data_IF_442608941288
#
_entry.id   IF_442608941288
#
_cell.length_a   1.000
_cell.length_b   1.000
_cell.length_c   1.000
_cell.angle_alpha   90.00
_cell.angle_beta   90.00
_cell.angle_gamma   90.00
#
_symmetry.space_group_name_H-M   'P 1'
#
loop_
_entity.id
_entity.type
_entity.pdbx_description
1 polymer ?
#
# COMPACT_ATOMS: atom_id res chain seq x y z
N UNK A 1 2.10 12.57 19.19
CA UNK A 1 1.59 10.95 19.97
C UNK A 1 2.58 11.01 21.33
N UNK A 2 1.86 11.63 22.58
CA UNK A 2 2.95 11.53 24.04
C UNK A 2 3.53 10.34 24.75
N UNK A 3 2.71 8.99 24.02
CA UNK A 3 3.01 7.82 24.61
C UNK A 3 3.43 6.83 23.42
N UNK A 4 4.34 5.92 23.35
CA UNK A 4 4.60 4.81 22.96
C UNK A 4 3.50 4.06 22.56
N UNK A 5 3.67 4.06 20.59
CA UNK A 5 2.09 3.38 20.33
C UNK A 5 1.94 1.41 20.46
N UNK A 6 0.70 1.08 20.66
CA UNK A 6 0.72 0.05 20.65
C UNK A 6 0.17 -0.39 19.20
N UNK A 7 0.87 -1.41 18.68
CA UNK A 7 1.16 -1.61 16.82
C UNK A 7 1.17 -3.25 16.72
N UNK A 8 0.40 -3.56 15.19
CA UNK A 8 0.57 -4.70 14.88
C UNK A 8 1.65 -4.97 14.14
N UNK A 9 2.73 -5.66 13.73
CA UNK A 9 3.38 -5.33 12.76
C UNK A 9 2.94 -7.13 11.96
N UNK A 10 2.16 -7.00 10.94
CA UNK A 10 1.21 -7.59 9.81
C UNK A 10 2.08 -8.35 9.06
N UNK A 11 2.11 -9.95 8.82
CA UNK A 11 2.12 -10.47 7.14
C UNK A 11 1.20 -10.37 6.33
N UNK A 12 1.27 -9.76 5.78
CA UNK A 12 -0.25 -10.02 4.85
C UNK A 12 -0.19 -11.33 3.95
N UNK A 13 -1.04 -11.97 3.22
CA UNK A 13 -1.51 -12.94 2.63
C UNK A 13 -0.02 -12.76 1.28
N UNK A 14 0.32 -12.07 0.53
CA UNK A 14 1.29 -11.65 -0.52
C UNK A 14 2.83 -11.34 0.10
N UNK A 15 2.68 -11.81 1.72
CA UNK A 15 4.44 -11.74 2.30
C UNK A 15 5.37 -12.33 1.22
N UNK A 16 4.73 -13.41 1.19
CA UNK A 16 6.05 -14.01 0.16
C UNK A 16 6.84 -13.79 -1.31
N UNK A 17 5.65 -12.85 -1.75
CA UNK A 17 6.43 -11.57 -3.03
C UNK A 17 7.27 -10.61 -2.90
N UNK A 18 7.42 -10.71 -1.49
CA UNK A 18 8.55 -9.46 -1.16
C UNK A 18 9.62 -10.14 -1.16
N UNK A 19 10.82 -9.24 -1.57
CA UNK A 19 12.38 -9.56 -1.93
C UNK A 19 12.74 -9.79 -0.07
N UNK A 20 14.03 -10.63 -0.10
CA UNK A 20 14.20 -11.32 0.97
C UNK A 20 14.76 -9.84 1.95
N UNK A 21 15.68 -9.38 1.25
CA UNK A 21 16.04 -7.98 1.90
C UNK A 21 15.39 -6.93 2.74
N UNK A 22 13.82 -6.82 2.10
CA UNK A 22 13.03 -5.96 2.22
C UNK A 22 12.36 -6.88 3.88
N UNK A 23 12.12 -7.59 3.34
CA UNK A 23 11.58 -8.50 4.63
C UNK A 23 12.60 -8.63 6.11
N UNK A 24 13.87 -8.81 5.05
CA UNK A 24 14.66 -8.13 6.36
C UNK A 24 14.90 -7.08 7.15
N UNK A 25 14.49 -6.20 6.82
CA UNK A 25 14.64 -4.85 6.47
C UNK A 25 13.48 -4.45 7.63
N UNK A 26 12.24 -5.13 6.86
CA UNK A 26 10.93 -4.67 7.80
C UNK A 26 11.05 -5.11 9.43
N UNK A 27 11.58 -6.47 9.29
CA UNK A 27 11.59 -7.31 10.86
C UNK A 27 13.24 -6.07 11.61
N UNK A 28 14.07 -5.76 10.95
CA UNK A 28 15.01 -4.85 11.51
C UNK A 28 14.37 -3.57 11.88
N UNK A 29 13.54 -2.87 11.55
CA UNK A 29 12.64 -1.49 12.07
C UNK A 29 11.89 -1.85 12.75
N UNK A 30 10.58 -3.00 12.82
CA UNK A 30 9.80 -3.61 14.01
C UNK A 30 10.56 -3.94 15.29
N UNK A 31 12.14 -4.62 15.17
CA UNK A 31 13.12 -4.48 16.71
C UNK A 31 13.47 -3.01 16.68
N UNK A 32 13.79 -1.97 16.13
CA UNK A 32 14.29 -0.64 16.65
C UNK A 32 12.94 -0.12 16.64
N UNK A 33 11.73 -0.24 16.52
CA UNK A 33 10.94 0.20 17.23
C UNK A 33 10.14 -0.02 18.76
N UNK A 34 10.49 -1.32 18.90
CA UNK A 34 10.88 -2.51 20.24
C UNK A 34 11.48 -1.52 21.46
N UNK A 35 12.61 -1.34 20.49
CA UNK A 35 13.51 -0.91 21.51
C UNK A 35 13.59 0.76 21.68
N UNK A 36 12.67 1.36 20.97
CA UNK A 36 12.26 2.42 21.14
C UNK A 36 11.24 2.53 21.89
N UNK A 37 10.89 1.66 22.46
CA UNK A 37 9.59 1.52 23.28
C UNK A 37 8.18 1.10 23.07
N UNK A 38 8.04 1.42 21.55
CA UNK A 38 6.54 0.19 20.62
C UNK A 38 6.34 -0.46 21.90
N UNK A 39 5.04 -1.18 22.14
CA UNK A 39 4.46 -2.20 22.26
C UNK A 39 3.78 -3.21 20.80
N UNK A 40 5.13 -3.53 19.99
CA UNK A 40 4.96 -4.47 18.77
C UNK A 40 4.40 -5.63 19.21
N UNK A 41 3.17 -6.25 18.51
CA UNK A 41 3.01 -7.50 18.29
C UNK A 41 2.83 -7.97 16.76
N UNK A 42 3.36 -9.38 16.62
CA UNK A 42 3.57 -9.70 15.36
C UNK A 42 1.88 -10.81 15.24
N UNK A 43 1.43 -10.22 14.17
CA UNK A 43 0.40 -10.58 13.62
C UNK A 43 -0.13 -11.02 12.48
N UNK A 44 -0.90 -11.96 11.72
CA UNK A 44 -1.53 -12.17 10.50
C UNK A 44 -2.84 -11.81 10.32
N UNK A 45 -3.14 -11.20 9.35
CA UNK A 45 -4.26 -11.00 9.08
C UNK A 45 -5.30 -11.94 8.97
N UNK A 46 -6.41 -11.82 9.40
CA UNK A 46 -7.91 -12.97 9.27
C UNK A 46 -7.66 -13.54 7.53
N UNK A 47 -8.08 -14.80 7.70
CA UNK A 47 -7.97 -15.78 6.25
C UNK A 47 -8.88 -14.92 5.42
N UNK A 48 -9.91 -14.03 5.94
CA UNK A 48 -10.75 -13.41 5.33
C UNK A 48 -10.36 -12.53 3.86
N UNK A 49 -8.98 -12.23 4.53
CA UNK A 49 -8.20 -11.09 3.39
C UNK A 49 -7.93 -11.84 2.39
N UNK A 50 -7.39 -12.73 1.94
CA UNK A 50 -6.78 -13.81 1.09
C UNK A 50 -7.72 -13.72 -0.49
N UNK A 51 -8.57 -13.37 0.06
CA UNK A 51 -9.79 -12.92 -0.84
C UNK A 51 -10.07 -11.28 -1.59
N UNK A 52 -8.75 -11.06 -1.23
CA UNK A 52 -8.76 -9.00 -1.08
C UNK A 52 -8.24 -8.37 -2.49
N UNK A 53 -6.97 -9.08 -3.09
CA UNK A 53 -6.37 -8.67 -4.53
C UNK A 53 -7.77 -9.18 -5.48
N UNK A 54 -8.37 -10.19 -5.21
CA UNK A 54 -9.55 -10.48 -5.97
C UNK A 54 -10.66 -9.79 -6.47
N UNK A 55 -11.09 -9.07 -5.27
CA UNK A 55 -12.24 -8.38 -4.87
C UNK A 55 -11.78 -7.15 -5.56
N UNK A 56 -10.50 -6.23 -5.14
CA UNK A 56 -10.08 -5.06 -5.63
C UNK A 56 -10.18 -4.94 -7.01
N UNK A 57 -9.20 -6.03 -7.64
CA UNK A 57 -9.41 -6.19 -8.88
C UNK A 57 -10.83 -5.99 -9.87
N UNK A 58 -11.80 -6.99 -9.44
CA UNK A 58 -12.92 -6.84 -9.87
C UNK A 58 -13.79 -5.17 -9.89
N UNK A 59 -13.72 -5.34 -8.59
CA UNK A 59 -14.10 -3.03 -8.61
C UNK A 59 -13.42 -2.57 -9.76
N UNK A 60 -12.22 -2.65 -9.42
CA UNK A 60 -11.21 -1.93 -10.18
C UNK A 60 -11.89 -1.60 -11.80
N UNK A 61 -11.43 -3.19 -11.86
CA UNK A 61 -11.70 -3.42 -13.55
C UNK A 61 -13.03 -2.73 -14.18
N UNK A 62 -14.39 -3.42 -13.06
CA UNK A 62 -15.72 -3.20 -13.83
C UNK A 62 -15.93 -1.93 -13.51
N UNK A 63 -15.07 -0.77 -12.66
CA UNK A 63 -15.33 0.63 -12.58
C UNK A 63 -14.67 1.86 -13.78
N UNK A 64 -13.63 1.24 -14.25
CA UNK A 64 -12.62 1.50 -14.98
C UNK A 64 -13.37 1.49 -16.66
N UNK A 65 -14.17 0.57 -16.39
CA UNK A 65 -14.94 -0.06 -17.73
C UNK A 65 -16.03 0.99 -17.90
N UNK A 66 -16.83 1.14 -16.79
CA UNK A 66 -17.98 2.24 -16.92
C UNK A 66 -17.66 3.63 -17.17
N UNK A 67 -16.13 4.13 -17.07
CA UNK A 67 -16.08 5.52 -16.61
C UNK A 67 -15.18 5.44 -18.10
N UNK A 68 -14.46 4.59 -18.87
CA UNK A 68 -13.29 4.93 -19.98
C UNK A 68 -14.14 3.96 -20.89
N UNK A 69 -15.38 3.38 -21.07
CA UNK A 69 -15.80 2.61 -22.04
C UNK A 69 -16.08 3.53 -23.29
N UNK A 70 -16.87 4.76 -23.20
CA UNK A 70 -17.19 5.80 -23.87
C UNK A 70 -15.57 6.35 -24.83
N UNK A 71 -14.44 6.56 -23.94
CA UNK A 71 -13.35 7.15 -24.41
C UNK A 71 -12.59 5.61 -25.05
N UNK A 72 -12.43 4.71 -24.57
CA UNK A 72 -11.90 3.49 -25.79
C UNK A 72 -12.92 3.57 -27.11
N UNK A 73 -14.10 4.02 -26.98
CA UNK A 73 -14.65 2.90 -28.53
C UNK A 73 -14.28 4.20 -29.49
N UNK A 74 -14.40 5.56 -28.82
CA UNK A 74 -13.86 6.70 -29.89
C UNK A 74 -12.26 7.14 -30.01
N UNK A 75 -11.47 6.52 -29.12
CA UNK A 75 -9.94 6.83 -29.46
C UNK A 75 -8.63 5.41 -28.93
N UNK A 76 -9.22 4.13 -29.16
CA UNK A 76 -8.93 3.25 -28.39
C UNK A 76 -7.68 3.12 -28.83
N UNK A 77 -6.76 3.96 -30.06
CA UNK A 77 -5.74 3.91 -30.52
C UNK A 77 -4.29 4.49 -30.06
N UNK A 78 -5.44 5.53 -29.38
CA UNK A 78 -4.61 6.81 -28.33
C UNK A 78 -4.53 6.05 -26.81
N UNK A 79 -5.03 4.83 -26.40
CA UNK A 79 -4.90 4.40 -24.69
C UNK A 79 -4.07 3.40 -24.76
N UNK A 80 -3.27 3.62 -23.75
CA UNK A 80 -2.00 2.78 -23.67
C UNK A 80 -2.78 0.82 -23.69
N UNK A 81 -1.75 0.24 -24.29
CA UNK A 81 -2.28 -0.72 -24.12
C UNK A 81 -2.67 -1.62 -22.65
N UNK A 82 -1.98 -1.58 -21.65
CA UNK A 82 -3.06 -1.75 -20.27
C UNK A 82 -3.89 -1.51 -20.11
N UNK A 83 -4.52 -0.03 -20.45
CA UNK A 83 -5.66 0.53 -20.18
C UNK A 83 -6.59 -0.10 -21.19
N UNK A 84 -6.25 -0.18 -22.29
CA UNK A 84 -7.27 -0.90 -23.26
C UNK A 84 -7.49 -2.52 -22.43
N UNK A 85 -6.71 -3.35 -21.87
CA UNK A 85 -6.67 -4.41 -21.74
C UNK A 85 -7.75 -4.23 -20.31
N UNK A 86 -7.51 -3.79 -19.56
CA UNK A 86 -7.94 -3.45 -17.99
C UNK A 86 -9.56 -3.44 -18.30
N UNK A 87 -9.82 -2.49 -19.38
CA UNK A 87 -11.46 -2.03 -19.67
C UNK A 87 -12.16 -2.99 -20.68
N UNK A 88 -11.59 -3.81 -21.28
CA UNK A 88 -11.96 -5.10 -22.01
C UNK A 88 -12.03 -6.12 -21.26
N UNK A 89 -11.34 -6.50 -20.32
CA UNK A 89 -11.71 -7.48 -18.49
C UNK A 89 -12.78 -6.99 -17.87
N UNK A 90 -12.80 -6.01 -18.12
CA UNK A 90 -13.47 -4.71 -17.21
C UNK A 90 -15.61 -5.33 -17.65
N UNK A 91 -15.44 -4.94 -18.89
CA UNK A 91 -16.57 -5.14 -20.07
C UNK A 91 -17.06 -6.91 -19.77
N UNK A 92 -15.96 -7.65 -20.08
CA UNK A 92 -16.20 -9.12 -19.93
C UNK A 92 -17.06 -9.39 -18.33
N UNK A 93 -16.92 -8.84 -17.89
CA UNK A 93 -17.35 -9.50 -15.90
C UNK A 93 -18.85 -9.28 -16.21
N UNK A 94 -19.41 -10.31 -15.31
CA UNK A 94 -20.55 -10.48 -15.09
C UNK A 94 -21.28 -9.17 -14.21
N UNK A 95 -22.57 -8.29 -14.31
CA UNK A 95 -22.75 -7.40 -13.28
C UNK A 95 -22.86 -7.65 -11.63
N UNK A 96 -23.14 -9.23 -11.79
CA UNK A 96 -23.38 -9.75 -10.27
C UNK A 96 -21.89 -9.62 -9.90
N UNK A 97 -20.84 -10.21 -10.23
CA UNK A 97 -19.39 -9.83 -10.49
C UNK A 97 -18.96 -8.35 -8.97
N UNK A 98 -19.46 -7.63 -9.56
CA UNK A 98 -19.16 -6.16 -8.58
C UNK A 98 -19.66 -6.52 -7.36
N UNK A 99 -21.35 -6.78 -7.50
CA UNK A 99 -21.92 -6.63 -6.20
C UNK A 99 -21.16 -7.61 -5.36
N UNK A 100 -20.49 -8.94 -5.58
CA UNK A 100 -19.94 -9.71 -4.73
C UNK A 100 -18.51 -9.54 -4.17
N UNK A 101 -18.17 -8.43 -5.01
CA UNK A 101 -17.19 -7.94 -4.52
C UNK A 101 -17.14 -6.50 -4.22
N UNK A 102 -17.73 -6.06 -3.84
CA UNK A 102 -18.62 -4.92 -3.03
C UNK A 102 -19.02 -5.78 -1.36
N UNK A 103 -19.63 -6.88 -1.52
CA UNK A 103 -20.22 -7.51 -0.21
C UNK A 103 -18.83 -7.43 0.50
N UNK A 104 -18.15 -8.45 -0.27
CA UNK A 104 -16.43 -8.44 -0.26
C UNK A 104 -15.65 -7.54 0.92
N UNK A 105 -15.67 -6.49 0.02
CA UNK A 105 -15.16 -5.21 0.68
C UNK A 105 -15.86 -5.17 2.35
N UNK A 106 -16.93 -5.31 2.14
CA UNK A 106 -17.57 -3.87 3.33
C UNK A 106 -17.35 -5.68 4.48
N UNK A 107 -17.24 -6.72 3.91
CA UNK A 107 -16.72 -7.60 5.00
C UNK A 107 -15.03 -7.54 5.56
N UNK A 108 -14.42 -6.95 4.73
CA UNK A 108 -12.80 -6.69 5.24
C UNK A 108 -12.83 -6.03 5.99
N UNK A 109 -13.41 -4.57 5.17
CA UNK A 109 -13.69 -3.55 6.43
C UNK A 109 -14.25 -3.62 7.55
N UNK A 110 -14.89 -4.75 7.73
CA UNK A 110 -15.75 -4.84 9.50
C UNK A 110 -14.39 -5.80 10.22
N UNK A 111 -13.80 -6.88 9.72
CA UNK A 111 -12.47 -7.57 9.95
C UNK A 111 -10.95 -6.76 10.08
N UNK A 112 -11.17 -5.56 9.46
CA UNK A 112 -9.96 -4.77 10.08
C UNK A 112 -9.88 -3.65 11.18
N UNK A 113 -11.87 -3.07 11.41
CA UNK A 113 -12.04 -2.64 12.57
C UNK A 113 -11.87 -3.62 13.66
N UNK A 114 -11.93 -4.85 13.89
CA UNK A 114 -12.12 -5.72 14.21
C UNK A 114 -10.50 -6.17 14.60
N UNK A 115 -9.50 -6.52 13.83
CA UNK A 115 -8.44 -6.52 13.82
C UNK A 115 -7.68 -5.55 14.30
N UNK A 116 -7.61 -3.99 14.33
CA UNK A 116 -7.25 -2.99 14.93
C UNK A 116 -7.72 -2.23 16.53
N UNK A 117 -8.98 -3.46 16.72
CA UNK A 117 -9.46 -2.80 18.04
C UNK A 117 -8.38 -2.87 18.71
N UNK A 118 -7.96 -1.86 19.52
CA UNK A 118 -7.05 -1.48 20.67
C UNK A 118 -5.57 -1.31 20.43
N UNK A 119 -5.46 -1.04 18.93
CA UNK A 119 -4.16 -0.57 18.52
C UNK A 119 -4.14 0.71 18.25
N UNK A 120 -3.06 1.29 18.25
CA UNK A 120 -2.87 2.82 17.58
C UNK A 120 -2.62 2.68 15.88
N UNK A 121 -1.79 1.40 15.06
CA UNK A 121 -1.81 1.19 14.34
C UNK A 121 -1.26 0.40 13.64
N UNK A 122 -1.24 -0.38 12.49
CA UNK A 122 -0.30 -1.75 11.87
C UNK A 122 0.44 -0.99 10.64
N UNK A 123 1.41 -2.01 10.87
CA UNK A 123 3.08 -1.85 10.41
C UNK A 123 2.79 -2.75 9.30
N UNK A 124 3.07 -2.70 8.32
CA UNK A 124 3.90 -3.50 7.03
C UNK A 124 4.36 -3.29 5.55
N UNK A 125 4.79 -3.85 4.82
CA UNK A 125 5.66 -3.37 3.93
C UNK A 125 5.01 -2.64 2.85
N UNK A 126 5.15 -1.93 2.29
CA UNK A 126 4.78 -0.76 1.43
C UNK A 126 4.53 -1.38 -0.24
N UNK A 127 6.16 -2.28 -0.32
CA UNK A 127 6.50 -2.67 -1.72
C UNK A 127 7.06 -4.16 -1.42
N UNK A 128 7.20 -4.52 -2.79
CA UNK A 128 7.70 -5.75 -2.72
C UNK A 128 9.46 -5.64 -2.30
N UNK A 129 10.18 -4.49 -2.85
CA UNK A 129 11.40 -3.87 -2.63
C UNK A 129 11.79 -2.66 -3.09
N UNK A 130 12.69 -2.29 -3.56
CA UNK A 130 13.11 -1.40 -4.47
C UNK A 130 12.62 -0.77 -5.83
N UNK A 131 12.37 0.15 -6.05
CA UNK A 131 11.97 0.73 -7.29
C UNK A 131 12.47 -0.09 -8.46
N UNK A 132 11.66 -0.64 -9.41
CA UNK A 132 12.27 -0.95 -10.51
C UNK A 132 13.34 -0.52 -11.14
N UNK A 133 14.46 -0.73 -11.78
CA UNK A 133 15.28 0.14 -12.42
C UNK A 133 14.79 0.60 -14.43
N UNK A 134 13.75 -0.45 -14.32
CA UNK A 134 12.89 -0.18 -15.96
C UNK A 134 11.50 0.80 -15.42
N UNK A 135 11.96 1.68 -15.98
CA UNK A 135 10.99 3.01 -16.31
C UNK A 135 9.73 2.71 -16.97
N UNK A 136 9.73 1.61 -17.71
CA UNK A 136 8.94 1.02 -18.28
C UNK A 136 7.66 0.39 -17.17
N UNK A 137 8.17 0.39 -16.20
CA UNK A 137 6.97 -0.23 -15.17
C UNK A 137 7.33 0.27 -13.66
N UNK A 138 6.01 0.66 -13.26
CA UNK A 138 5.98 1.76 -12.15
C UNK A 138 6.12 0.62 -10.58
N UNK A 139 6.21 -0.93 -10.79
CA UNK A 139 6.39 -1.79 -10.24
C UNK A 139 4.79 -2.55 -9.25
N UNK A 140 4.79 -3.54 -8.52
CA UNK A 140 3.88 -4.26 -8.25
C UNK A 140 2.69 -3.38 -6.84
N UNK A 141 1.72 -3.13 -6.87
CA UNK A 141 1.37 -2.33 -6.13
C UNK A 141 0.38 -3.44 -5.11
N UNK A 142 1.03 -4.62 -5.38
CA UNK A 142 0.38 -5.24 -4.48
C UNK A 142 -0.03 -5.67 -2.86
N UNK A 143 1.08 -4.97 -2.44
CA UNK A 143 1.13 -4.69 -0.81
C UNK A 143 0.07 -3.22 -0.10
N UNK A 144 -0.30 -2.03 -1.30
CA UNK A 144 -1.01 -1.20 -0.96
C UNK A 144 -2.64 -2.04 -1.35
N UNK A 145 -2.71 -3.24 -1.84
CA UNK A 145 -4.37 -3.50 -2.40
C UNK A 145 -4.88 -3.92 -1.09
N UNK A 146 -4.72 -4.51 -0.12
CA UNK A 146 -5.82 -4.43 0.99
C UNK A 146 -6.19 -3.31 1.36
N UNK A 147 -5.10 -1.93 1.97
CA UNK A 147 -5.62 -0.96 2.65
C UNK A 147 -6.61 -0.26 1.30
N UNK A 148 -6.21 0.15 0.52
CA UNK A 148 -6.49 0.57 -0.49
C UNK A 148 -8.01 0.29 -0.64
N UNK A 149 -8.96 -1.21 -0.88
CA UNK A 149 -9.76 -1.78 -0.80
C UNK A 149 -10.48 -1.10 0.25
N UNK A 150 -10.17 -1.37 1.32
CA UNK A 150 -10.63 -1.35 2.68
C UNK A 150 -10.84 0.50 2.85
N UNK A 151 -10.61 1.40 2.18
CA UNK A 151 -10.32 2.76 2.47
C UNK A 151 -9.58 3.06 3.90
N UNK A 152 -8.37 2.36 4.08
CA UNK A 152 -7.95 2.64 4.99
C UNK A 152 -6.98 3.57 5.23
N UNK A 153 -6.83 4.67 6.07
CA UNK A 153 -5.17 5.43 5.63
C UNK A 153 -3.77 4.84 6.00
N UNK A 154 -3.00 5.51 5.10
CA UNK A 154 -1.98 4.60 4.98
C UNK A 154 -0.56 5.64 4.43
N UNK A 155 0.72 5.60 5.46
CA UNK A 155 1.70 6.49 5.04
C UNK A 155 2.99 5.65 5.23
N UNK A 156 3.75 6.09 4.27
CA UNK A 156 4.95 5.50 4.32
C UNK A 156 5.82 6.30 4.91
N UNK A 157 6.69 6.17 5.80
CA UNK A 157 8.36 6.39 6.03
C UNK A 157 9.12 6.25 5.75
N UNK A 158 10.42 6.67 4.68
CA UNK A 158 11.36 5.84 4.35
C UNK A 158 12.09 5.33 5.16
N UNK A 159 13.04 4.26 5.54
CA UNK A 159 13.58 3.94 6.83
C UNK A 159 15.32 2.82 6.56
N UNK A 160 15.02 3.19 5.44
CA UNK A 160 16.67 2.44 4.65
C UNK A 160 16.83 2.41 3.36
N UNK A 161 17.70 2.43 2.59
CA UNK A 161 18.37 1.50 1.95
C UNK A 161 18.20 0.14 1.02
N UNK A 162 17.64 -0.23 0.11
CA UNK A 162 17.93 -1.73 -0.64
C UNK A 162 19.25 -1.79 -1.28
N UNK A 163 19.82 -3.17 -1.62
CA UNK A 163 21.22 -3.79 -1.95
C UNK A 163 21.69 -2.06 -3.35
N UNK A 164 20.76 -1.63 -4.24
CA UNK A 164 20.77 -1.45 -4.81
C UNK A 164 20.72 0.68 -4.81
N UNK A 165 20.85 1.20 -3.49
CA UNK A 165 20.66 2.07 -3.08
C UNK A 165 19.74 2.65 -3.18
N UNK A 166 18.26 2.45 -3.71
CA UNK A 166 17.24 2.97 -3.44
C UNK A 166 15.68 2.91 -2.20
N UNK A 167 15.59 3.76 -1.92
CA UNK A 167 14.90 3.74 -0.64
C UNK A 167 14.27 2.19 -0.27
N UNK A 168 14.30 1.85 1.14
CA UNK A 168 13.08 1.29 1.62
C UNK A 168 12.11 1.74 2.54
N UNK A 169 10.86 1.73 2.35
CA UNK A 169 10.27 2.25 3.53
C UNK A 169 9.19 1.34 4.64
N UNK A 170 8.74 1.71 5.47
CA UNK A 170 7.90 1.33 6.65
C UNK A 170 6.05 1.72 5.89
N UNK A 171 5.36 0.66 5.93
CA UNK A 171 3.62 1.71 5.99
C UNK A 171 3.56 1.13 7.13
N UNK A 172 2.93 2.63 7.55
CA UNK A 172 1.61 2.67 8.71
C UNK A 172 0.62 2.72 8.10
N UNK A 173 -0.84 1.86 8.74
CA UNK A 173 -2.37 1.76 8.66
C UNK A 173 -3.33 1.45 10.08
N UNK A 174 -4.37 1.83 9.51
CA UNK A 174 -5.43 2.12 10.43
C UNK A 174 -6.68 2.04 9.77
N UNK A 175 -7.47 1.81 10.90
CA UNK A 175 -9.17 1.56 10.25
C UNK A 175 -9.52 2.96 9.83
N UNK A 176 -10.66 2.94 8.73
CA UNK A 176 -11.22 3.46 7.96
C UNK A 176 -11.40 4.87 9.44
N UNK A 177 -11.19 6.05 9.16
CA UNK A 177 -11.30 7.50 9.45
C UNK A 177 -10.29 7.72 10.40
N UNK A 178 -9.31 6.96 10.45
CA UNK A 178 -8.14 6.79 11.37
C UNK A 178 -6.88 7.62 10.59
N UNK A 179 -7.06 8.61 9.95
CA UNK A 179 -5.87 9.35 9.19
C UNK A 179 -4.95 10.21 10.46
N UNK A 180 -5.70 11.02 11.07
CA UNK A 180 -4.99 11.56 12.13
C UNK A 180 -3.74 10.95 13.51
N UNK A 181 -4.89 9.32 14.02
CA UNK A 181 -4.19 8.76 14.99
C UNK A 181 -3.12 8.21 13.82
N UNK A 182 -3.44 7.32 12.42
CA UNK A 182 -2.08 7.14 11.72
C UNK A 182 -1.16 7.92 11.46
N UNK A 183 -1.27 9.36 10.90
CA UNK A 183 -0.09 10.50 11.07
C UNK A 183 0.70 10.51 12.44
N UNK A 184 0.23 10.36 13.10
CA UNK A 184 0.54 10.62 14.95
C UNK A 184 1.47 9.59 14.93
N UNK A 185 1.09 8.38 14.58
CA UNK A 185 2.46 6.96 14.62
C UNK A 185 3.16 7.57 13.89
N UNK A 186 2.76 7.72 12.22
CA UNK A 186 4.16 7.71 11.74
C UNK A 186 4.73 8.69 11.98
N UNK A 187 5.04 9.80 12.53
CA UNK A 187 5.37 10.81 13.29
C UNK A 187 6.35 10.56 14.00
N UNK A 188 5.20 9.57 14.97
CA UNK A 188 6.54 8.68 16.60
C UNK A 188 7.52 8.02 15.76
N UNK A 189 6.97 6.82 15.18
CA UNK A 189 8.24 5.93 14.21
C UNK A 189 9.14 6.72 13.15
N UNK A 190 9.00 7.96 12.26
CA UNK A 190 9.99 8.12 11.69
C UNK A 190 10.87 9.01 12.63
N UNK A 191 10.43 10.13 14.20
CA UNK A 191 11.52 10.06 14.53
C UNK A 191 12.16 8.47 15.86
N UNK A 192 12.01 7.81 15.76
CA UNK A 192 12.69 6.37 16.50
C UNK A 192 13.73 5.61 15.13
N UNK A 193 13.31 5.32 13.80
CA UNK A 193 13.73 4.44 13.14
C UNK A 193 15.29 5.37 12.53
N UNK A 194 15.21 6.34 12.62
CA UNK A 194 16.59 7.49 12.02
C UNK A 194 15.84 7.24 10.40
N UNK A 195 16.46 8.74 10.35
CA UNK A 195 15.89 8.70 8.58
C UNK A 195 17.10 7.98 8.14
N UNK A 196 17.16 7.36 6.64
CA UNK A 196 17.89 6.67 5.51
C UNK A 196 18.76 8.57 5.24
N UNK A 197 20.13 7.71 5.62
CA UNK A 197 20.90 9.51 5.07
C UNK A 197 20.31 9.65 3.77
N UNK A 198 19.25 11.11 3.89
CA UNK A 198 19.47 11.48 2.29
C UNK A 198 20.43 10.94 1.44
N UNK A 199 19.24 10.26 0.69
CA UNK A 199 19.77 9.98 -1.02
C UNK A 199 20.74 11.11 -0.97
N UNK A 200 22.04 11.33 -1.69
CA UNK A 200 22.25 12.16 -2.78
C UNK A 200 22.26 12.53 -3.61
N UNK A 201 21.16 13.19 -4.14
CA UNK A 201 20.48 12.93 -5.52
C UNK A 201 19.74 14.17 -5.65
N UNK A 202 20.29 14.90 -6.23
CA UNK A 202 19.94 15.81 -7.44
C UNK A 202 18.39 16.21 -7.78
N UNK A 203 18.20 16.55 -6.75
CA UNK A 203 16.71 17.94 -6.92
C UNK A 203 17.15 18.99 -6.60
N UNK A 204 18.34 19.50 -7.53
CA UNK A 204 18.27 20.73 -7.18
C UNK A 204 17.25 21.48 -8.00
N UNK A 205 15.76 21.34 -7.92
CA UNK A 205 15.06 22.52 -7.88
C UNK A 205 15.51 23.67 -8.61
N UNK A 206 16.06 23.87 -9.92
CA UNK A 206 15.99 24.99 -11.14
C UNK A 206 15.89 24.42 -12.35
N UNK A 207 14.35 23.73 -12.95
CA UNK A 207 14.05 23.45 -14.35
C UNK A 207 12.84 24.22 -14.11
N UNK A 208 12.76 25.14 -14.78
CA UNK A 208 12.07 25.87 -15.40
C UNK A 208 10.96 25.57 -15.75
N UNK A 209 10.00 25.43 -15.23
CA UNK A 209 8.62 25.20 -15.49
C UNK A 209 8.32 26.01 -17.12
N UNK A 210 8.59 26.31 -18.50
CA UNK A 210 8.31 26.77 -19.08
C UNK A 210 7.14 26.82 -19.52
N UNK A 211 6.22 27.83 -19.09
CA UNK A 211 4.71 28.39 -19.73
C UNK A 211 4.04 27.31 -21.39
N UNK A 212 3.42 26.27 -20.78
CA UNK A 212 2.44 26.00 -22.30
C UNK A 212 1.23 26.26 -21.86
#
# INVERSE_FOLDING_TARGET
>A
MLRPPRLAAVRSPVWGLAEAYAREHFVEIVKRLRTAGAEVVERELPPAFEGAHAALRTIMHIEAAKVFEGVQQRHRERLSPPLNRLIDEGLSLPEAALARALEKRNELVRELDEFTAGLDGVLSLPTTGEAPADLSWTGDPTFCTIWSLCGAPAVVIPTGSGPNGLPLGLQITGPQTADGRVLSVAGWCDGKVGRAERIPGHFSGNDEYGHI
#
